data_IF_121109619023
#
_entry.id   IF_121109619023
#
_cell.length_a   1.000
_cell.length_b   1.000
_cell.length_c   1.000
_cell.angle_alpha   90.00
_cell.angle_beta   90.00
_cell.angle_gamma   90.00
#
_symmetry.space_group_name_H-M   'P 1'
#
loop_
_entity.id
_entity.type
_entity.pdbx_description
1 polymer ?
#
# COMPACT_ATOMS: atom_id res chain seq x y z
N UNK A 1 51.39 0.01 56.51
CA UNK A 1 50.97 0.15 55.13
C UNK A 1 52.17 0.37 54.55
N UNK A 2 52.59 -0.98 53.98
CA UNK A 2 53.97 -0.29 53.08
C UNK A 2 53.83 0.46 51.64
N UNK A 3 54.80 1.34 51.53
CA UNK A 3 54.91 2.14 50.28
C UNK A 3 54.69 1.99 49.11
N UNK A 4 54.91 0.48 48.72
CA UNK A 4 54.31 -0.30 47.98
C UNK A 4 53.08 -0.77 47.43
N UNK A 5 52.30 -0.60 48.66
CA UNK A 5 50.99 -1.53 48.58
C UNK A 5 50.15 0.12 48.05
N UNK A 6 50.65 1.33 48.81
CA UNK A 6 49.86 2.59 48.00
C UNK A 6 50.55 2.45 46.55
N UNK A 7 51.64 2.51 46.51
CA UNK A 7 52.19 2.76 44.55
C UNK A 7 51.37 1.42 43.99
N UNK A 8 51.26 0.34 44.25
CA UNK A 8 50.50 -0.60 43.22
C UNK A 8 48.82 -0.30 43.27
N UNK A 9 48.42 0.24 44.05
CA UNK A 9 47.13 1.12 44.39
C UNK A 9 46.42 1.79 43.50
N UNK A 10 47.71 2.50 43.39
CA UNK A 10 47.65 4.07 42.78
C UNK A 10 47.35 3.51 41.33
N UNK A 11 48.72 2.90 40.76
CA UNK A 11 49.12 2.40 39.04
C UNK A 11 47.52 1.37 38.86
N UNK A 12 47.05 0.64 39.92
CA UNK A 12 45.31 0.10 39.57
C UNK A 12 44.53 1.55 39.13
N UNK A 13 44.67 2.38 40.10
CA UNK A 13 43.73 3.32 39.86
C UNK A 13 43.70 4.01 38.48
N UNK A 14 44.79 4.50 38.20
CA UNK A 14 45.52 4.68 36.98
C UNK A 14 44.89 4.06 35.91
N UNK A 15 45.57 2.92 35.97
CA UNK A 15 44.84 2.07 34.42
C UNK A 15 43.51 1.56 34.72
N UNK A 16 42.72 1.71 35.53
CA UNK A 16 41.10 1.75 35.91
C UNK A 16 40.84 3.17 34.70
N UNK A 17 41.22 3.88 35.26
CA UNK A 17 41.13 5.47 34.71
C UNK A 17 41.31 5.76 33.52
N UNK A 18 42.47 5.31 32.87
CA UNK A 18 42.92 5.20 31.01
C UNK A 18 42.11 4.39 30.78
N UNK A 19 41.86 3.26 31.11
CA UNK A 19 40.36 2.09 30.19
C UNK A 19 39.17 2.68 30.45
N UNK A 20 38.84 3.25 31.16
CA UNK A 20 37.64 4.06 31.05
C UNK A 20 37.87 5.55 30.42
N UNK A 21 38.54 6.01 30.48
CA UNK A 21 38.40 7.62 29.47
C UNK A 21 39.06 6.40 27.72
N UNK A 22 39.64 5.41 27.81
CA UNK A 22 39.89 4.92 25.90
C UNK A 22 38.60 4.69 25.59
N UNK A 23 37.66 3.98 26.76
CA UNK A 23 36.24 2.90 26.55
C UNK A 23 35.57 4.51 26.21
N UNK A 24 35.53 5.44 26.76
CA UNK A 24 34.80 7.42 26.50
C UNK A 24 34.88 7.34 25.36
N UNK A 25 36.13 7.69 25.25
CA UNK A 25 37.06 8.38 23.77
C UNK A 25 36.77 7.01 22.38
N UNK A 26 36.35 6.03 22.57
CA UNK A 26 35.99 5.25 22.04
C UNK A 26 34.46 5.47 20.97
N UNK A 27 33.86 5.57 22.52
CA UNK A 27 31.98 5.84 22.30
C UNK A 27 32.01 7.12 21.50
N UNK A 28 32.44 8.21 22.27
CA UNK A 28 32.43 9.50 21.18
C UNK A 28 32.89 9.26 19.93
N UNK A 29 33.93 8.47 19.89
CA UNK A 29 35.01 8.23 18.19
C UNK A 29 33.43 8.19 17.68
N UNK A 30 32.91 6.59 17.43
CA UNK A 30 31.72 6.45 17.05
C UNK A 30 30.21 6.87 16.89
N UNK A 31 29.80 8.07 18.01
CA UNK A 31 28.70 8.93 17.89
C UNK A 31 29.51 9.78 17.25
N UNK A 32 30.67 10.64 16.94
CA UNK A 32 30.97 11.70 15.81
C UNK A 32 30.49 10.32 14.43
N UNK A 33 30.72 9.92 14.57
CA UNK A 33 30.84 9.11 13.01
C UNK A 33 29.30 8.93 12.66
N UNK A 34 28.89 8.42 13.39
CA UNK A 34 27.11 8.50 13.08
C UNK A 34 26.64 9.24 13.24
N UNK A 35 27.07 10.79 13.82
CA UNK A 35 26.34 12.28 13.74
C UNK A 35 27.10 12.66 12.04
N UNK A 36 28.37 12.25 11.31
CA UNK A 36 28.94 13.03 10.45
C UNK A 36 27.81 12.83 9.31
N UNK A 37 27.52 10.77 9.42
CA UNK A 37 26.90 9.83 8.43
C UNK A 37 25.46 10.81 8.26
N UNK A 38 25.03 11.23 9.42
CA UNK A 38 23.34 11.97 9.36
C UNK A 38 23.55 13.21 9.06
N UNK A 39 24.72 13.61 9.55
CA UNK A 39 24.76 15.41 8.25
C UNK A 39 24.64 15.15 7.29
N UNK A 40 25.45 14.03 6.58
CA UNK A 40 25.35 13.70 4.94
C UNK A 40 24.67 13.47 4.37
N UNK A 41 23.30 12.66 5.26
CA UNK A 41 21.75 12.49 4.95
C UNK A 41 21.09 13.52 5.06
N UNK A 42 21.46 14.35 5.78
CA UNK A 42 20.64 15.83 6.03
C UNK A 42 21.35 17.13 4.77
N UNK A 43 22.84 17.22 4.72
CA UNK A 43 22.82 17.63 3.30
C UNK A 43 22.13 17.23 1.48
N UNK A 44 21.88 16.16 1.84
CA UNK A 44 21.26 16.11 1.05
C UNK A 44 19.88 16.01 0.75
N UNK A 45 18.95 16.41 1.63
CA UNK A 45 17.67 16.65 1.78
C UNK A 45 17.07 17.28 1.14
N UNK A 46 18.18 18.99 0.93
CA UNK A 46 17.88 19.83 -0.10
C UNK A 46 17.49 19.65 -1.78
N UNK A 47 18.55 19.08 -1.95
CA UNK A 47 18.47 18.73 -3.24
C UNK A 47 17.18 17.86 -3.37
N UNK A 48 16.86 16.65 -2.74
CA UNK A 48 16.05 15.88 -3.09
C UNK A 48 14.42 17.07 -3.10
N UNK A 49 14.89 17.84 -2.06
CA UNK A 49 13.55 18.63 -1.62
C UNK A 49 13.24 20.11 -2.86
N UNK A 50 14.22 20.23 -4.00
CA UNK A 50 14.38 21.21 -5.06
C UNK A 50 13.94 20.00 -6.23
N UNK A 51 14.13 19.15 -6.56
CA UNK A 51 13.84 18.23 -6.94
C UNK A 51 12.62 17.70 -7.29
N UNK A 52 12.12 17.58 -5.71
CA UNK A 52 10.06 17.68 -5.73
C UNK A 52 9.31 18.51 -6.27
N UNK A 53 9.60 19.57 -5.80
CA UNK A 53 9.23 20.81 -6.15
C UNK A 53 9.43 21.13 -7.89
N UNK A 54 10.33 20.87 -8.07
CA UNK A 54 10.85 21.36 -10.17
C UNK A 54 9.50 19.73 -10.41
N UNK A 55 9.41 18.57 -10.05
CA UNK A 55 8.87 17.83 -10.93
C UNK A 55 7.25 17.80 -9.80
N UNK A 56 6.83 18.68 -9.30
CA UNK A 56 5.53 19.47 -8.45
C UNK A 56 5.17 20.43 -9.48
N UNK A 57 5.97 21.06 -9.79
CA UNK A 57 5.56 22.29 -11.18
C UNK A 57 5.35 22.10 -12.33
N UNK A 58 5.86 20.91 -12.45
CA UNK A 58 6.24 20.51 -14.15
C UNK A 58 4.94 19.25 -14.21
N UNK A 59 4.37 19.11 -13.32
CA UNK A 59 3.22 18.34 -12.96
C UNK A 59 1.64 18.88 -13.25
N UNK A 60 2.11 19.91 -12.47
CA UNK A 60 1.17 21.45 -12.26
C UNK A 60 1.14 21.97 -13.85
N UNK A 61 1.89 22.26 -14.26
CA UNK A 61 1.71 22.45 -16.29
C UNK A 61 1.21 21.67 -16.77
N UNK A 62 1.45 20.75 -16.39
CA UNK A 62 0.52 19.44 -16.99
C UNK A 62 -0.53 19.18 -17.18
N UNK A 63 -1.25 19.26 -15.90
CA UNK A 63 -2.51 19.00 -15.82
C UNK A 63 -3.17 20.06 -16.21
N UNK A 64 -2.46 21.66 -15.92
CA UNK A 64 -3.14 22.71 -16.38
C UNK A 64 -3.26 22.61 -18.23
N UNK A 65 -2.33 22.13 -19.25
CA UNK A 65 -2.23 21.86 -19.94
C UNK A 65 -3.41 21.13 -20.66
N UNK A 66 -3.73 19.80 -19.72
CA UNK A 66 -4.80 18.57 -20.17
C UNK A 66 -6.10 19.22 -19.47
N UNK A 67 -6.13 20.07 -18.81
CA UNK A 67 -7.37 20.80 -18.72
C UNK A 67 -8.17 21.37 -19.83
N UNK A 68 -6.86 22.38 -20.19
CA UNK A 68 -7.09 23.24 -21.18
C UNK A 68 -7.80 22.09 -22.70
N UNK A 69 -6.87 21.31 -23.17
CA UNK A 69 -7.50 20.60 -23.90
C UNK A 69 -8.75 19.83 -23.95
N UNK A 70 -8.98 19.43 -22.85
CA UNK A 70 -10.27 18.68 -22.28
C UNK A 70 -11.09 20.21 -22.08
N UNK A 71 -11.01 21.03 -21.83
CA UNK A 71 -12.26 22.23 -22.23
C UNK A 71 -12.29 22.14 -23.62
N UNK A 72 -11.53 22.77 -24.13
CA UNK A 72 -11.58 23.14 -25.57
C UNK A 72 -12.35 21.71 -26.14
N UNK A 73 -12.01 20.22 -26.03
CA UNK A 73 -12.65 19.24 -26.67
C UNK A 73 -13.88 18.89 -26.30
N UNK A 74 -14.22 19.61 -24.78
CA UNK A 74 -15.64 19.76 -24.21
C UNK A 74 -16.71 20.42 -25.35
N UNK A 75 -15.78 21.71 -26.00
CA UNK A 75 -16.68 22.81 -25.97
C UNK A 75 -16.92 22.40 -27.84
N UNK A 76 -16.10 21.92 -28.36
CA UNK A 76 -15.84 21.77 -29.63
C UNK A 76 -17.24 20.38 -29.50
N UNK A 77 -17.17 19.17 -28.79
CA UNK A 77 -18.41 18.05 -28.51
C UNK A 77 -19.52 19.09 -28.81
N UNK A 78 -19.78 20.23 -27.38
CA UNK A 78 -21.26 20.59 -27.56
C UNK A 78 -21.37 21.41 -29.12
N UNK A 79 -20.78 22.23 -29.18
CA UNK A 79 -21.33 23.06 -30.56
C UNK A 79 -21.24 21.57 -31.81
N UNK A 80 -20.96 20.32 -31.86
CA UNK A 80 -21.50 19.69 -32.67
C UNK A 80 -22.20 18.76 -32.22
N UNK A 81 -22.69 18.89 -30.82
CA UNK A 81 -24.11 18.42 -30.54
C UNK A 81 -25.00 19.42 -31.06
N UNK A 82 -24.96 20.38 -30.99
CA UNK A 82 -25.86 21.64 -31.44
C UNK A 82 -26.05 22.07 -32.70
N UNK A 83 -25.36 21.64 -33.71
CA UNK A 83 -25.40 21.15 -34.86
C UNK A 83 -25.98 20.07 -35.26
N UNK A 84 -25.70 18.77 -34.72
CA UNK A 84 -26.37 18.00 -34.75
C UNK A 84 -27.93 18.45 -34.50
N UNK A 85 -28.59 18.24 -33.37
CA UNK A 85 -29.68 18.71 -32.78
C UNK A 85 -30.48 19.53 -33.81
N UNK A 86 -29.47 20.79 -34.70
CA UNK A 86 -30.31 21.32 -35.48
C UNK A 86 -30.47 20.28 -37.23
N UNK A 87 -30.03 19.71 -37.40
CA UNK A 87 -29.86 18.91 -38.30
C UNK A 87 -31.23 18.21 -38.34
N UNK A 88 -31.04 17.59 -37.00
CA UNK A 88 -32.19 16.27 -36.61
C UNK A 88 -33.64 17.22 -36.82
N UNK A 89 -33.67 18.29 -35.90
CA UNK A 89 -35.17 19.36 -36.01
C UNK A 89 -35.34 19.77 -37.80
N UNK A 90 -34.34 20.19 -38.36
CA UNK A 90 -34.75 19.92 -39.38
C UNK A 90 -35.56 18.78 -40.43
N UNK A 91 -34.48 18.04 -40.20
CA UNK A 91 -34.95 16.72 -41.18
C UNK A 91 -36.34 16.04 -40.20
N UNK A 92 -36.92 16.67 -39.06
CA UNK A 92 -38.12 16.27 -38.56
C UNK A 92 -39.06 16.96 -39.19
N UNK A 93 -38.79 18.49 -39.35
CA UNK A 93 -39.58 19.06 -40.07
C UNK A 93 -39.66 19.01 -41.56
N UNK A 94 -38.98 18.54 -42.40
CA UNK A 94 -38.71 18.26 -43.77
C UNK A 94 -40.04 16.38 -43.48
N UNK A 95 -39.47 15.94 -42.78
CA UNK A 95 -40.42 14.75 -42.78
C UNK A 95 -42.28 14.90 -42.32
N UNK A 96 -42.08 16.14 -41.68
CA UNK A 96 -43.75 15.99 -41.04
C UNK A 96 -44.25 17.03 -42.27
N UNK A 97 -43.35 17.64 -43.31
CA UNK A 97 -43.98 18.39 -44.18
C UNK A 97 -44.24 17.42 -45.63
N UNK A 98 -43.42 16.43 -45.68
CA UNK A 98 -43.46 14.98 -46.53
C UNK A 98 -44.74 14.59 -46.29
N UNK A 99 -46.23 14.77 -47.22
CA UNK A 99 -47.44 13.85 -46.67
C UNK A 99 -47.44 12.13 -47.07
N UNK A 100 -46.99 11.79 -45.59
CA UNK A 100 -47.22 10.44 -45.66
C UNK A 100 -46.42 9.64 -44.35
N UNK A 101 -44.95 10.83 -44.10
CA UNK A 101 -44.51 10.18 -42.58
C UNK A 101 -45.08 9.71 -41.52
N UNK A 102 -44.90 8.78 -41.31
CA UNK A 102 -45.68 8.33 -39.98
C UNK A 102 -44.74 9.04 -38.48
N UNK A 103 -44.54 9.68 -37.78
CA UNK A 103 -44.06 10.46 -36.90
C UNK A 103 -43.70 9.31 -35.97
N UNK A 104 -42.55 8.60 -36.01
CA UNK A 104 -42.92 7.60 -34.71
C UNK A 104 -41.76 8.27 -33.59
N UNK A 105 -42.85 8.28 -32.67
CA UNK A 105 -42.10 8.76 -31.28
C UNK A 105 -41.02 8.11 -30.72
N UNK A 106 -40.14 8.56 -30.95
CA UNK A 106 -38.99 7.47 -30.15
C UNK A 106 -39.06 7.42 -28.89
N UNK A 107 -39.47 7.86 -27.88
CA UNK A 107 -40.17 8.29 -26.40
C UNK A 107 -41.22 6.99 -26.17
N UNK A 108 -42.14 6.67 -27.24
CA UNK A 108 -42.56 5.98 -27.30
C UNK A 108 -42.30 4.49 -27.26
N UNK A 109 -41.90 3.54 -26.04
CA UNK A 109 -40.83 2.89 -26.01
C UNK A 109 -42.04 1.50 -26.39
N UNK A 110 -42.18 1.57 -27.85
CA UNK A 110 -43.25 0.14 -27.98
C UNK A 110 -42.59 -1.47 -28.12
N UNK A 111 -42.98 -1.36 -26.66
CA UNK A 111 -41.72 -2.79 -26.89
C UNK A 111 -41.22 -3.36 -24.92
N UNK A 112 -40.94 -1.65 -24.30
CA UNK A 112 -40.41 -1.91 -23.07
C UNK A 112 -38.76 -2.11 -23.24
N UNK A 113 -38.53 -2.33 -24.77
CA UNK A 113 -37.31 -2.77 -24.74
C UNK A 113 -35.63 -2.02 -24.65
N UNK A 114 -36.55 -0.72 -24.59
CA UNK A 114 -35.54 0.58 -24.41
C UNK A 114 -35.30 0.43 -22.56
N UNK A 115 -36.20 0.36 -21.79
CA UNK A 115 -36.87 0.42 -20.30
C UNK A 115 -35.89 -0.86 -20.45
N UNK A 116 -36.23 -1.90 -20.75
CA UNK A 116 -35.68 -3.04 -20.30
C UNK A 116 -33.90 -3.28 -20.37
N UNK A 117 -33.41 -2.63 -21.38
CA UNK A 117 -31.76 -2.01 -21.70
C UNK A 117 -31.32 -1.25 -20.74
N UNK A 118 -32.24 -0.14 -20.22
CA UNK A 118 -31.16 0.96 -19.09
C UNK A 118 -31.77 -0.01 -17.52
N UNK A 119 -33.22 -0.85 -17.37
CA UNK A 119 -32.48 -1.68 -16.49
C UNK A 119 -31.81 -2.59 -15.75
N UNK A 120 -31.06 -3.26 -17.43
CA UNK A 120 -30.17 -3.92 -17.04
C UNK A 120 -28.30 -3.12 -16.90
N UNK A 121 -28.49 -2.11 -17.50
CA UNK A 121 -27.59 -1.48 -17.53
C UNK A 121 -27.45 -0.85 -16.37
N UNK A 122 -28.29 -0.17 -15.80
CA UNK A 122 -28.32 0.08 -14.15
C UNK A 122 -28.20 -1.11 -13.39
N UNK A 123 -28.49 -2.14 -13.46
CA UNK A 123 -27.94 -3.70 -12.44
C UNK A 123 -26.57 -3.73 -13.22
N UNK A 124 -25.96 -3.33 -13.93
CA UNK A 124 -24.26 -3.53 -14.63
C UNK A 124 -23.43 -2.79 -13.87
N UNK A 125 -23.94 -1.23 -13.81
CA UNK A 125 -23.18 0.11 -13.06
C UNK A 125 -23.22 -0.40 -11.62
N UNK A 126 -24.55 -1.15 -11.13
CA UNK A 126 -24.25 -0.96 -9.27
C UNK A 126 -24.05 -2.52 -9.67
N UNK A 127 -23.54 -3.44 -9.99
CA UNK A 127 -22.94 -4.30 -9.92
C UNK A 127 -21.44 -4.07 -9.99
N UNK A 128 -21.00 -2.99 -10.88
CA UNK A 128 -19.67 -2.57 -11.03
C UNK A 128 -19.62 -1.37 -9.55
N UNK A 129 -20.53 -1.16 -9.45
CA UNK A 129 -19.85 -0.47 -8.55
C UNK A 129 -19.47 -1.40 -6.97
N UNK A 130 -20.37 -2.59 -6.98
CA UNK A 130 -20.47 -3.47 -5.52
C UNK A 130 -18.67 -4.39 -6.25
N UNK A 131 -18.19 -4.33 -6.76
CA UNK A 131 -16.76 -4.54 -7.39
C UNK A 131 -15.74 -3.96 -6.87
N UNK A 132 -15.18 -4.64 -6.21
CA UNK A 132 -13.82 -3.49 -6.01
C UNK A 132 -13.44 -2.68 -7.13
N UNK A 133 -12.54 -1.53 -7.48
CA UNK A 133 -12.50 -0.52 -8.46
C UNK A 133 -10.90 -1.69 -8.24
N UNK A 134 -10.27 -1.16 -9.83
CA UNK A 134 -9.27 -2.33 -10.40
C UNK A 134 -7.65 -1.97 -9.48
N UNK A 135 -7.60 -0.33 -8.72
CA UNK A 135 -6.62 0.17 -8.06
C UNK A 135 -6.72 -0.66 -6.43
N UNK A 136 -7.87 -0.91 -5.92
CA UNK A 136 -8.55 -1.76 -4.55
C UNK A 136 -8.52 -3.10 -4.97
N UNK A 137 -8.14 -4.14 -6.15
CA UNK A 137 -8.17 -5.29 -5.98
C UNK A 137 -6.48 -5.23 -6.20
N UNK A 138 -5.59 -4.52 -6.83
CA UNK A 138 -4.33 -4.54 -6.94
C UNK A 138 -3.43 -3.98 -5.84
N UNK A 139 -4.20 -3.21 -5.06
CA UNK A 139 -3.49 -2.84 -3.54
C UNK A 139 -3.57 -4.13 -2.66
N UNK A 140 -5.05 -4.92 -2.96
CA UNK A 140 -4.60 -5.85 -2.16
C UNK A 140 -4.34 -6.94 -2.57
N UNK A 141 -4.06 -7.57 -3.76
CA UNK A 141 -3.79 -8.31 -4.45
C UNK A 141 -1.92 -8.23 -3.81
N UNK A 142 -1.41 -7.00 -4.22
CA UNK A 142 -0.21 -6.65 -3.56
C UNK A 142 0.30 -7.06 -2.01
N UNK A 143 -0.77 -6.77 -1.15
CA UNK A 143 -1.11 -6.33 0.15
C UNK A 143 -1.04 -8.23 0.76
N UNK A 144 -1.67 -9.13 -0.18
CA UNK A 144 -2.05 -10.50 -0.11
C UNK A 144 -0.19 -11.01 -0.64
N UNK A 145 0.40 -10.74 -1.56
CA UNK A 145 1.62 -11.14 -1.89
C UNK A 145 2.44 -10.99 -0.73
N UNK A 146 2.88 -9.79 -0.17
CA UNK A 146 3.60 -9.37 0.77
C UNK A 146 3.58 -10.55 1.74
N UNK A 147 1.86 -10.25 2.67
CA UNK A 147 1.87 -11.37 3.70
C UNK A 147 2.33 -12.85 3.62
N UNK A 148 1.67 -13.37 2.23
CA UNK A 148 2.73 -14.13 1.86
C UNK A 148 4.09 -14.49 2.10
N UNK A 149 4.86 -13.97 1.71
CA UNK A 149 5.82 -14.22 1.52
C UNK A 149 7.03 -14.02 3.37
N UNK A 150 6.40 -12.98 4.05
CA UNK A 150 6.51 -12.76 5.51
C UNK A 150 6.14 -14.11 6.04
N UNK A 151 4.91 -14.82 6.08
CA UNK A 151 4.79 -16.02 6.69
C UNK A 151 5.74 -16.81 6.16
N UNK A 152 6.06 -16.86 4.59
CA UNK A 152 7.21 -18.00 4.26
C UNK A 152 8.56 -17.74 4.72
N UNK A 153 9.00 -16.54 5.24
CA UNK A 153 10.10 -15.83 5.74
C UNK A 153 9.88 -16.57 6.97
N UNK A 154 8.87 -16.43 7.99
CA UNK A 154 8.71 -16.55 9.33
C UNK A 154 9.03 -18.08 9.48
N UNK A 155 8.27 -18.67 8.54
CA UNK A 155 8.25 -20.34 8.72
C UNK A 155 9.76 -20.78 8.62
N UNK A 156 10.50 -20.49 7.58
CA UNK A 156 12.16 -20.42 7.28
C UNK A 156 12.45 -20.16 8.77
N UNK A 157 12.38 -18.97 9.31
CA UNK A 157 13.49 -18.65 10.04
C UNK A 157 12.84 -19.40 11.52
N UNK A 158 11.75 -19.69 11.48
CA UNK A 158 11.39 -20.54 13.13
C UNK A 158 11.66 -21.98 12.60
N UNK A 159 11.65 -22.39 11.68
CA UNK A 159 12.07 -23.91 11.62
C UNK A 159 13.41 -24.10 11.68
N UNK A 160 14.23 -22.79 11.48
CA UNK A 160 16.03 -22.86 11.99
C UNK A 160 16.44 -22.76 12.96
N UNK A 161 15.06 -21.76 13.96
CA UNK A 161 15.41 -21.60 15.53
C UNK A 161 15.45 -22.95 16.12
N UNK A 162 14.52 -23.77 16.02
CA UNK A 162 13.60 -25.01 15.89
C UNK A 162 15.22 -25.81 16.02
N UNK A 163 15.60 -26.03 14.72
CA UNK A 163 16.47 -27.24 14.85
C UNK A 163 17.84 -26.78 15.48
N UNK A 164 17.93 -25.23 15.62
CA UNK A 164 19.24 -24.70 16.11
C UNK A 164 19.28 -25.28 17.58
N UNK A 165 18.13 -24.88 18.19
CA UNK A 165 17.88 -25.23 19.80
C UNK A 165 17.44 -27.15 19.72
N UNK A 166 17.09 -27.45 18.88
CA UNK A 166 17.66 -28.89 19.53
C UNK A 166 19.06 -29.03 19.66
N UNK A 167 20.02 -29.17 18.47
CA UNK A 167 21.34 -29.07 18.65
C UNK A 167 21.88 -28.68 19.71
N UNK A 168 21.49 -27.23 20.31
CA UNK A 168 21.86 -26.54 21.74
C UNK A 168 21.41 -27.67 22.78
N UNK A 169 20.06 -28.36 23.20
CA UNK A 169 19.96 -29.17 23.98
C UNK A 169 20.36 -30.64 24.13
N UNK A 170 20.89 -30.92 22.91
CA UNK A 170 21.18 -32.18 22.96
C UNK A 170 22.86 -32.72 22.79
N UNK A 171 23.33 -31.11 22.49
CA UNK A 171 25.19 -31.26 22.54
C UNK A 171 25.99 -30.77 23.39
N UNK A 172 27.05 -31.56 23.64
CA UNK A 172 27.51 -30.78 24.97
C UNK A 172 28.73 -29.71 24.35
N UNK A 173 28.86 -28.54 25.04
CA UNK A 173 29.73 -27.34 25.25
C UNK A 173 30.80 -27.25 24.66
N UNK A 174 31.58 -28.51 24.50
CA UNK A 174 32.49 -28.32 23.37
C UNK A 174 32.52 -28.47 21.96
N UNK A 175 31.22 -29.28 21.99
CA UNK A 175 31.20 -29.65 20.29
C UNK A 175 31.14 -28.41 19.67
N UNK A 176 31.88 -28.89 17.99
CA UNK A 176 31.63 -28.00 17.19
C UNK A 176 30.32 -27.54 16.59
N UNK A 177 29.13 -28.30 16.58
CA UNK A 177 28.02 -28.24 15.91
C UNK A 177 27.01 -27.26 16.72
N UNK A 178 27.74 -27.30 18.32
CA UNK A 178 26.99 -26.36 19.08
C UNK A 178 27.32 -24.76 18.61
N UNK A 179 28.39 -24.32 18.84
CA UNK A 179 29.03 -22.99 18.24
C UNK A 179 27.78 -22.72 16.60
N UNK A 180 27.99 -23.31 15.86
CA UNK A 180 27.06 -23.39 14.49
C UNK A 180 25.72 -22.93 14.61
N UNK A 181 25.01 -23.97 16.26
CA UNK A 181 23.85 -23.42 15.83
C UNK A 181 23.61 -22.35 16.86
N UNK A 182 24.23 -22.17 17.46
CA UNK A 182 24.35 -21.07 18.59
C UNK A 182 24.64 -19.47 17.29
N UNK A 183 25.04 -19.78 16.59
CA UNK A 183 25.33 -18.74 15.32
C UNK A 183 24.11 -18.47 14.73
N UNK A 184 23.39 -20.07 14.33
CA UNK A 184 21.88 -20.16 13.51
C UNK A 184 21.03 -19.41 14.09
N UNK A 185 20.99 -19.98 15.50
CA UNK A 185 20.08 -19.56 16.59
C UNK A 185 19.98 -17.62 16.59
N UNK A 186 20.98 -17.12 17.12
CA UNK A 186 21.17 -15.59 16.96
C UNK A 186 20.99 -15.02 15.83
N UNK A 187 20.94 -15.32 14.71
CA UNK A 187 20.95 -15.20 13.25
C UNK A 187 19.31 -15.19 13.31
N UNK A 188 19.12 -16.39 13.18
CA UNK A 188 17.53 -16.14 13.00
C UNK A 188 16.38 -16.05 13.73
N UNK A 189 16.64 -16.20 15.23
CA UNK A 189 15.49 -15.76 16.22
C UNK A 189 15.22 -14.29 15.97
N UNK A 190 16.37 -13.35 15.74
CA UNK A 190 15.51 -11.84 15.55
C UNK A 190 14.81 -11.47 14.19
N UNK A 191 14.90 -12.43 13.10
CA UNK A 191 14.30 -12.55 11.63
C UNK A 191 13.27 -12.86 11.50
N UNK A 192 12.61 -14.02 12.29
CA UNK A 192 11.81 -14.65 12.88
C UNK A 192 10.65 -12.95 13.41
N UNK A 193 11.25 -12.91 14.54
CA UNK A 193 10.44 -11.87 15.07
C UNK A 193 10.53 -10.49 14.60
N UNK A 194 11.19 -10.22 13.80
CA UNK A 194 10.76 -8.95 12.78
C UNK A 194 9.65 -9.47 11.37
N UNK A 195 9.65 -10.76 11.16
CA UNK A 195 9.06 -11.23 10.18
C UNK A 195 7.48 -11.40 11.12
N UNK A 196 7.38 -11.72 12.38
CA UNK A 196 6.29 -11.89 13.03
C UNK A 196 5.59 -10.44 13.34
N UNK A 197 6.38 -9.45 13.58
CA UNK A 197 6.30 -7.80 13.60
C UNK A 197 5.02 -7.15 12.40
N UNK A 198 5.84 -7.87 11.35
CA UNK A 198 5.66 -7.62 9.92
C UNK A 198 4.36 -8.06 9.83
N UNK A 199 3.99 -9.45 10.08
CA UNK A 199 2.43 -9.65 9.82
C UNK A 199 1.51 -9.36 10.77
N UNK A 200 1.87 -8.98 12.10
CA UNK A 200 0.93 -8.14 13.39
C UNK A 200 0.24 -6.96 13.01
N UNK A 201 1.27 -5.92 12.44
CA UNK A 201 1.12 -5.19 11.78
C UNK A 201 0.17 -4.85 11.08
N UNK A 202 0.34 -5.75 9.76
CA UNK A 202 -0.51 -5.99 8.04
C UNK A 202 -2.17 -6.84 8.87
N UNK A 203 -2.43 -7.01 10.25
CA UNK A 203 -3.74 -7.86 10.75
C UNK A 203 -4.37 -6.74 10.49
N UNK A 204 -5.41 -6.63 9.71
CA UNK A 204 -7.00 -5.44 10.21
C UNK A 204 -7.03 -5.68 11.62
N UNK A 205 -6.86 -5.01 12.74
CA UNK A 205 -7.82 -4.65 13.85
C UNK A 205 -8.65 -4.78 13.96
N UNK A 206 -9.40 -5.92 14.65
CA UNK A 206 -10.93 -6.50 14.15
C UNK A 206 -11.79 -5.21 14.94
N UNK A 207 -12.44 -4.69 13.28
CA UNK A 207 -13.93 -4.37 13.28
C UNK A 207 -15.17 -5.66 13.96
N UNK A 208 -15.73 -5.24 15.37
CA UNK A 208 -16.83 -5.75 15.62
C UNK A 208 -17.35 -6.04 14.59
N UNK A 209 -17.50 -7.83 14.49
CA UNK A 209 -18.85 -7.73 13.55
C UNK A 209 -20.48 -7.37 13.79
N UNK A 210 -20.59 -5.62 13.72
CA UNK A 210 -21.45 -4.72 14.04
C UNK A 210 -22.64 -5.06 12.16
N UNK A 211 -23.68 -5.95 12.82
CA UNK A 211 -24.67 -5.86 12.64
C UNK A 211 -24.81 -4.87 10.83
N UNK A 212 -24.90 -4.98 9.78
CA UNK A 212 -25.35 -4.27 8.60
C UNK A 212 -25.44 -5.35 7.25
N UNK A 213 -26.11 -6.38 7.62
CA UNK A 213 -26.37 -7.32 6.53
C UNK A 213 -27.91 -7.55 7.06
N UNK A 214 -28.73 -6.52 7.35
CA UNK A 214 -30.41 -6.97 6.75
C UNK A 214 -30.80 -7.26 5.85
N UNK A 215 -31.59 -8.15 5.40
CA UNK A 215 -31.56 -8.89 4.39
C UNK A 215 -32.96 -8.25 4.17
N UNK A 216 -33.58 -7.81 2.96
CA UNK A 216 -34.68 -7.11 2.59
C UNK A 216 -34.67 -8.11 1.26
N UNK A 217 -35.15 -9.16 1.72
CA UNK A 217 -35.77 -10.09 0.62
C UNK A 217 -37.46 -9.95 0.49
N UNK A 218 -37.93 -9.40 -0.38
CA UNK A 218 -39.79 -9.74 -0.23
C UNK A 218 -39.67 -10.82 -0.65
N UNK A 219 -39.77 -12.40 -0.32
CA UNK A 219 -40.28 -13.35 -1.40
C UNK A 219 -41.65 -12.94 -1.53
N UNK A 220 -42.02 -12.89 -2.54
CA UNK A 220 -43.51 -12.78 -3.12
C UNK A 220 -44.06 -13.54 -4.35
N UNK A 221 -43.77 -15.07 -3.47
CA UNK A 221 -44.65 -16.09 -4.57
C UNK A 221 -46.03 -15.50 -4.92
N UNK A 222 -46.55 -14.80 -5.99
CA UNK A 222 -47.70 -14.99 -6.82
C UNK A 222 -47.84 -16.18 -7.27
N UNK A 223 -48.72 -17.58 -7.06
CA UNK A 223 -49.19 -18.51 -8.17
C UNK A 223 -50.25 -18.03 -9.13
N UNK A 224 -50.52 -18.55 -9.89
CA UNK A 224 -51.37 -18.18 -11.14
C UNK A 224 -52.40 -19.28 -10.98
N UNK A 225 -53.67 -18.89 -11.11
CA UNK A 225 -55.13 -19.93 -11.50
C UNK A 225 -55.34 -18.98 -12.43
#
# INVERSE_FOLDING_TARGET
MSWEEASTSLDRKVRNVETRLQRELSDVSSQLSDVESAVHELEDIPRRVDRLEYDLREAKEETERVDNDLSDRISEADGNVDRLATRVAALERYLRQAEGATVVDLDEDRGGELNALAVTMNKGLDARAGLLPDYERSRLTLAGTHLKQARDERGRHRAAVLRAAAVLATTQAAAPERRTAELDFTTSAPKAQSAHNRIETRRPKGRRPGTSWRRTTPCARRRPR
#
